data_IF_878377201259
#
_entry.id   IF_878377201259
#
_cell.length_a   1.000
_cell.length_b   1.000
_cell.length_c   1.000
_cell.angle_alpha   90.00
_cell.angle_beta   90.00
_cell.angle_gamma   90.00
#
_symmetry.space_group_name_H-M   'P 1'
#
loop_
_entity.id
_entity.type
_entity.pdbx_description
1 polymer ?
#
# COMPACT_ATOMS: atom_id res chain seq x y z
N UNK A 1 19.32 -26.96 -22.73
CA UNK A 1 19.20 -27.91 -23.49
C UNK A 1 19.56 -28.78 -22.27
N UNK A 2 19.00 -29.27 -21.99
CA UNK A 2 19.59 -30.66 -20.41
C UNK A 2 19.00 -30.46 -19.12
N UNK A 3 18.01 -31.44 -18.68
CA UNK A 3 17.89 -31.35 -17.45
C UNK A 3 16.83 -30.41 -16.36
N UNK A 4 15.68 -31.38 -16.56
CA UNK A 4 13.96 -31.34 -15.74
C UNK A 4 13.44 -32.20 -16.59
N UNK A 5 13.57 -33.11 -17.10
CA UNK A 5 12.71 -34.08 -17.90
C UNK A 5 12.26 -35.29 -17.05
N UNK A 6 12.09 -34.91 -15.80
CA UNK A 6 12.20 -36.85 -14.91
C UNK A 6 10.98 -36.26 -13.39
N UNK A 7 9.86 -35.82 -13.69
CA UNK A 7 8.73 -36.65 -12.50
C UNK A 7 7.19 -36.44 -12.96
N UNK A 8 7.20 -36.57 -14.56
CA UNK A 8 5.69 -36.79 -14.88
C UNK A 8 5.42 -37.99 -15.31
N UNK A 9 5.82 -39.28 -14.89
CA UNK A 9 5.52 -40.27 -15.75
C UNK A 9 5.09 -41.46 -14.18
N UNK A 10 4.04 -40.91 -14.19
CA UNK A 10 3.19 -41.66 -13.00
C UNK A 10 1.85 -42.23 -13.48
N UNK A 11 1.81 -43.01 -14.77
CA UNK A 11 0.37 -43.19 -14.76
C UNK A 11 -0.61 -44.35 -13.67
N UNK A 12 -1.49 -43.81 -13.46
CA UNK A 12 -2.53 -44.50 -12.84
C UNK A 12 -4.04 -44.29 -13.50
N UNK A 13 -4.14 -45.57 -13.63
CA UNK A 13 -5.44 -45.64 -14.05
C UNK A 13 -6.87 -45.24 -13.93
N UNK A 14 -7.92 -44.50 -14.27
CA UNK A 14 -9.05 -44.03 -13.74
C UNK A 14 -9.65 -45.25 -12.97
N UNK A 15 -9.81 -45.14 -11.21
CA UNK A 15 -10.75 -46.25 -10.68
C UNK A 15 -12.38 -45.72 -10.80
N UNK A 16 -12.61 -46.43 -11.43
CA UNK A 16 -14.31 -46.58 -11.45
C UNK A 16 -14.89 -46.29 -10.20
N UNK A 17 -15.63 -45.15 -10.15
CA UNK A 17 -16.60 -44.52 -8.46
C UNK A 17 -17.67 -44.97 -8.81
N UNK A 18 -17.84 -46.22 -7.61
CA UNK A 18 -19.90 -46.76 -7.71
C UNK A 18 -20.25 -45.55 -8.03
N UNK A 19 -21.36 -45.89 -8.35
CA UNK A 19 -22.89 -44.91 -8.70
C UNK A 19 -23.72 -45.17 -7.35
N UNK A 20 -23.41 -44.98 -6.23
CA UNK A 20 -24.33 -44.04 -4.89
C UNK A 20 -24.17 -42.72 -4.61
N UNK A 21 -24.32 -41.76 -4.66
CA UNK A 21 -24.40 -40.43 -4.26
C UNK A 21 -25.58 -40.39 -3.94
N UNK A 22 -26.19 -40.46 -3.38
CA UNK A 22 -27.49 -39.81 -3.09
C UNK A 22 -27.75 -37.77 -3.19
N UNK A 23 -28.69 -37.70 -4.20
CA UNK A 23 -28.66 -36.07 -3.89
C UNK A 23 -29.01 -35.75 -2.89
N UNK A 24 -28.13 -34.99 -2.08
CA UNK A 24 -28.44 -34.74 -1.15
C UNK A 24 -28.59 -33.16 -1.18
N UNK A 25 -29.71 -32.25 -1.29
CA UNK A 25 -30.45 -31.14 -1.54
C UNK A 25 -29.18 -30.14 -0.42
N UNK A 26 -28.44 -29.06 -0.65
CA UNK A 26 -27.71 -28.62 0.66
C UNK A 26 -29.26 -28.07 1.24
N UNK A 27 -29.62 -28.54 2.30
CA UNK A 27 -29.94 -27.99 3.78
C UNK A 27 -28.89 -28.01 4.23
N UNK A 28 -28.04 -26.74 4.98
CA UNK A 28 -27.19 -26.90 5.81
C UNK A 28 -27.77 -27.00 6.59
N UNK A 29 -27.12 -28.08 7.60
CA UNK A 29 -27.54 -28.87 8.81
C UNK A 29 -27.06 -27.79 9.75
N UNK A 30 -28.34 -27.04 10.36
CA UNK A 30 -28.37 -26.02 11.40
C UNK A 30 -28.15 -25.86 12.48
N UNK A 31 -27.80 -27.46 12.96
CA UNK A 31 -27.49 -28.17 14.18
C UNK A 31 -26.27 -28.22 14.06
N UNK A 32 -25.13 -28.82 13.01
CA UNK A 32 -24.11 -28.55 12.99
C UNK A 32 -23.05 -27.02 12.63
N UNK A 33 -23.72 -26.50 11.95
CA UNK A 33 -23.84 -24.92 11.86
C UNK A 33 -23.45 -23.98 13.33
N UNK A 34 -24.65 -24.68 14.09
CA UNK A 34 -24.44 -24.14 15.96
C UNK A 34 -23.71 -25.04 16.53
N UNK A 35 -23.28 -25.81 16.33
CA UNK A 35 -22.33 -26.89 17.15
C UNK A 35 -20.92 -26.16 16.91
N UNK A 36 -20.58 -25.88 15.31
CA UNK A 36 -19.70 -24.98 14.88
C UNK A 36 -19.48 -23.78 15.36
N UNK A 37 -20.72 -23.04 15.54
CA UNK A 37 -20.49 -21.59 16.79
C UNK A 37 -20.51 -21.30 18.17
N UNK A 38 -20.80 -22.61 18.66
CA UNK A 38 -20.45 -22.97 19.90
C UNK A 38 -18.91 -22.85 20.24
N UNK A 39 -18.18 -23.81 19.43
CA UNK A 39 -17.07 -24.08 19.40
C UNK A 39 -15.85 -22.47 19.26
N UNK A 40 -16.81 -22.12 18.40
CA UNK A 40 -16.06 -20.65 18.09
C UNK A 40 -15.91 -20.02 18.99
N UNK A 41 -17.48 -19.82 19.67
CA UNK A 41 -17.22 -18.78 21.17
C UNK A 41 -16.74 -19.28 22.13
N UNK A 42 -16.73 -20.51 22.32
CA UNK A 42 -15.87 -21.32 23.32
C UNK A 42 -14.53 -20.42 23.32
N UNK A 43 -14.02 -21.10 22.52
CA UNK A 43 -12.59 -20.63 21.40
C UNK A 43 -11.72 -19.07 21.97
N UNK A 44 -12.72 -18.13 22.03
CA UNK A 44 -12.46 -16.67 21.87
C UNK A 44 -12.42 -16.02 23.39
N UNK A 45 -13.37 -17.11 23.96
CA UNK A 45 -13.52 -16.65 25.33
C UNK A 45 -12.76 -17.41 26.02
N UNK A 46 -12.16 -18.70 26.15
CA UNK A 46 -11.03 -18.97 26.33
C UNK A 46 -9.23 -18.14 25.96
N UNK A 47 -9.29 -17.29 24.80
CA UNK A 47 -8.65 -16.43 24.63
C UNK A 47 -8.73 -15.08 24.99
N UNK A 48 -9.45 -14.64 25.67
CA UNK A 48 -10.17 -13.33 26.39
C UNK A 48 -10.73 -12.44 25.57
N UNK A 49 -11.03 -12.85 24.46
CA UNK A 49 -11.46 -12.22 23.55
C UNK A 49 -13.02 -11.98 23.36
N UNK A 50 -13.48 -10.30 23.21
CA UNK A 50 -14.97 -10.45 23.37
C UNK A 50 -15.49 -11.18 22.57
N UNK A 51 -16.92 -11.43 22.69
CA UNK A 51 -17.75 -12.11 21.95
C UNK A 51 -18.23 -11.11 20.73
N UNK A 52 -18.41 -11.57 19.73
CA UNK A 52 -18.65 -10.79 18.63
C UNK A 52 -19.94 -10.15 18.54
N UNK A 53 -20.25 -8.82 18.59
CA UNK A 53 -21.06 -8.43 18.91
C UNK A 53 -21.82 -7.45 20.64
N UNK A 54 -20.66 -8.20 21.10
CA UNK A 54 -20.84 -7.66 22.80
C UNK A 54 -20.08 -6.64 23.07
N UNK A 55 -19.73 -5.90 21.97
CA UNK A 55 -18.48 -4.64 21.81
C UNK A 55 -19.63 -3.65 21.96
N UNK A 56 -19.17 -2.38 23.21
CA UNK A 56 -19.90 -1.12 23.44
C UNK A 56 -21.08 -0.79 22.34
N UNK A 57 -22.19 -0.85 22.31
CA UNK A 57 -22.89 -0.39 20.98
C UNK A 57 -22.73 1.34 20.83
N UNK A 58 -22.20 1.66 21.31
CA UNK A 58 -21.55 3.14 21.08
C UNK A 58 -20.12 2.98 19.98
N UNK A 59 -21.23 3.38 18.65
CA UNK A 59 -20.06 2.96 17.63
C UNK A 59 -19.04 4.00 18.32
N UNK A 60 -17.19 4.00 17.68
CA UNK A 60 -16.57 4.60 17.53
C UNK A 60 -16.98 6.28 17.78
N UNK A 61 -17.00 7.40 18.68
CA UNK A 61 -17.42 8.77 18.33
C UNK A 61 -16.30 9.42 17.14
N UNK A 62 -16.52 10.56 16.77
CA UNK A 62 -16.44 11.48 15.44
C UNK A 62 -14.80 11.82 16.58
N UNK A 63 -15.05 11.71 17.46
CA UNK A 63 -13.58 11.99 18.34
C UNK A 63 -12.13 10.68 18.50
N UNK A 64 -12.97 9.87 18.48
CA UNK A 64 -11.85 8.57 18.38
C UNK A 64 -11.59 8.53 17.39
N UNK A 65 -12.35 8.38 15.96
CA UNK A 65 -11.86 8.75 14.29
C UNK A 65 -11.06 9.30 14.14
N UNK A 66 -10.86 10.99 15.25
CA UNK A 66 -10.18 11.97 14.73
C UNK A 66 -8.58 11.69 15.15
N UNK A 67 -8.53 11.11 16.18
CA UNK A 67 -7.63 10.92 16.95
C UNK A 67 -6.76 9.41 15.78
N UNK A 68 -7.53 8.89 15.30
CA UNK A 68 -6.36 7.81 14.50
C UNK A 68 -6.17 8.75 13.26
N UNK A 69 -6.77 9.91 13.15
CA UNK A 69 -6.30 10.82 11.82
C UNK A 69 -5.11 11.84 12.49
N UNK A 70 -4.87 11.64 13.93
CA UNK A 70 -4.16 12.69 14.23
C UNK A 70 -2.67 12.51 13.09
N UNK A 71 -1.43 13.37 13.22
CA UNK A 71 -0.84 13.00 12.46
C UNK A 71 0.09 14.11 12.73
N UNK A 72 1.80 13.34 13.15
CA UNK A 72 2.56 14.34 13.58
C UNK A 72 2.90 15.35 12.30
N UNK A 73 3.22 16.67 13.36
CA UNK A 73 3.70 17.88 12.12
C UNK A 73 4.53 17.51 10.99
N UNK A 74 3.63 17.93 9.68
CA UNK A 74 4.35 17.35 8.56
C UNK A 74 5.59 17.92 8.55
N UNK A 75 6.73 17.62 7.89
CA UNK A 75 8.40 17.76 7.86
C UNK A 75 8.55 19.30 7.10
N UNK A 76 7.36 19.44 6.24
CA UNK A 76 7.61 20.51 5.49
C UNK A 76 6.85 22.17 6.29
N UNK A 77 6.37 22.09 7.46
CA UNK A 77 5.68 22.65 8.49
C UNK A 77 7.45 23.05 9.09
N UNK A 78 8.22 22.56 8.99
CA UNK A 78 9.92 23.11 9.94
C UNK A 78 10.70 23.22 8.91
N UNK A 79 10.62 23.48 7.54
CA UNK A 79 10.75 24.20 6.47
C UNK A 79 11.32 25.81 7.05
N UNK A 80 12.51 26.57 6.42
CA UNK A 80 12.56 28.22 6.67
C UNK A 80 12.21 28.45 5.51
N UNK A 81 10.92 28.57 4.89
CA UNK A 81 10.18 29.31 4.00
C UNK A 81 9.26 30.52 3.86
N UNK A 82 9.35 31.48 3.86
CA UNK A 82 8.80 32.94 3.81
C UNK A 82 8.18 32.88 3.07
N UNK A 83 7.96 32.79 1.77
CA UNK A 83 6.57 32.96 0.50
C UNK A 83 6.86 32.64 -0.70
N UNK A 84 5.50 31.68 -1.02
CA UNK A 84 5.93 31.08 -2.69
C UNK A 84 5.87 32.42 -3.79
N UNK A 85 6.98 32.67 -4.87
CA UNK A 85 7.09 33.47 -5.48
C UNK A 85 6.56 32.68 -6.98
N UNK A 86 5.26 33.07 -7.86
CA UNK A 86 4.45 32.40 -8.42
C UNK A 86 4.85 32.71 -9.54
N UNK A 87 5.64 33.47 -10.28
CA UNK A 87 5.81 33.91 -11.16
C UNK A 87 7.49 32.77 -12.06
N UNK A 88 8.49 32.89 -10.66
CA UNK A 88 9.20 31.45 -10.76
C UNK A 88 9.27 30.08 -10.04
N UNK A 89 7.82 30.66 -9.71
CA UNK A 89 7.71 28.49 -9.35
C UNK A 89 8.64 28.12 -7.90
N UNK A 90 8.92 29.33 -7.55
CA UNK A 90 9.88 28.65 -6.07
C UNK A 90 9.40 29.34 -4.83
N UNK A 91 10.06 28.90 -3.90
CA UNK A 91 9.51 29.44 -2.83
C UNK A 91 11.35 30.11 -2.23
N UNK A 92 11.07 31.46 -1.45
CA UNK A 92 11.70 32.09 -0.81
C UNK A 92 11.90 31.79 0.30
N UNK A 93 13.48 31.38 0.97
CA UNK A 93 13.46 31.14 2.01
C UNK A 93 13.35 32.84 3.21
N UNK A 94 13.17 32.12 4.57
CA UNK A 94 13.13 33.18 5.51
C UNK A 94 14.62 33.93 5.36
N UNK A 95 15.75 34.07 4.94
CA UNK A 95 16.73 34.81 4.95
C UNK A 95 17.00 36.15 3.94
N UNK A 96 15.77 35.58 3.34
CA UNK A 96 15.40 36.98 2.25
C UNK A 96 16.57 36.29 0.72
N UNK A 97 17.10 35.60 0.56
CA UNK A 97 17.71 35.40 -0.68
C UNK A 97 17.84 34.05 -1.14
N UNK A 98 18.25 32.90 -0.06
CA UNK A 98 17.76 31.69 -0.65
C UNK A 98 16.50 31.28 -1.53
N UNK A 99 16.83 30.44 -2.48
CA UNK A 99 15.04 30.18 -2.89
C UNK A 99 15.24 28.04 -3.20
N UNK A 100 14.06 28.04 -2.84
CA UNK A 100 14.12 26.90 -3.00
C UNK A 100 12.96 26.10 -3.80
N UNK A 101 13.48 25.00 -4.16
CA UNK A 101 12.22 24.23 -5.17
C UNK A 101 11.98 22.93 -4.67
N UNK A 102 10.57 22.51 -4.37
CA UNK A 102 10.56 20.70 -3.64
C UNK A 102 9.52 20.12 -4.92
N UNK A 103 10.81 19.11 -5.16
CA UNK A 103 9.75 18.07 -5.54
C UNK A 103 9.51 16.61 -4.76
N UNK A 104 8.65 16.20 -5.36
CA UNK A 104 8.07 14.62 -4.63
C UNK A 104 8.39 13.40 -5.63
N UNK A 105 9.32 12.76 -4.73
CA UNK A 105 9.68 11.61 -5.70
C UNK A 105 8.56 10.27 -6.24
N UNK A 106 8.14 9.75 -6.73
CA UNK A 106 7.44 8.58 -6.71
C UNK A 106 8.37 7.62 -6.93
N UNK A 107 7.55 6.64 -6.07
CA UNK A 107 8.71 5.01 -5.89
C UNK A 107 8.06 4.55 -6.95
N UNK A 108 9.63 3.80 -7.40
CA UNK A 108 9.62 3.15 -8.55
C UNK A 108 9.56 1.57 -8.14
N UNK A 109 8.22 0.79 -8.39
CA UNK A 109 7.75 -1.13 -7.98
C UNK A 109 9.21 -1.29 -7.99
N UNK A 110 10.01 -2.16 -7.58
CA UNK A 110 11.45 -2.69 -8.04
C UNK A 110 11.09 -4.02 -7.74
N UNK A 111 9.83 -4.81 -7.75
CA UNK A 111 9.41 -6.19 -7.47
C UNK A 111 9.41 -6.60 -8.74
N UNK A 112 10.35 -7.71 -9.28
CA UNK A 112 9.80 -8.81 -10.51
C UNK A 112 10.72 -7.96 -11.45
N UNK A 113 11.37 -6.51 -11.60
CA UNK A 113 11.63 -6.20 -12.54
C UNK A 113 13.03 -6.90 -12.98
N UNK A 114 13.23 -6.27 -14.69
CA UNK A 114 14.75 -6.98 -14.51
C UNK A 114 15.50 -6.22 -14.05
N UNK A 115 17.06 -6.54 -14.17
CA UNK A 115 17.94 -6.18 -13.56
C UNK A 115 18.67 -4.88 -14.09
N UNK A 116 18.59 -4.93 -15.53
CA UNK A 116 19.41 -4.08 -16.26
C UNK A 116 18.31 -2.80 -16.69
N UNK A 117 16.94 -3.43 -16.47
CA UNK A 117 16.22 -2.21 -16.17
C UNK A 117 16.11 -1.38 -15.10
N UNK A 118 16.30 -2.03 -13.73
CA UNK A 118 16.83 -1.46 -12.40
C UNK A 118 18.37 -0.71 -12.73
N UNK A 119 18.82 -0.99 -13.37
CA UNK A 119 20.59 -0.13 -13.86
C UNK A 119 20.14 0.67 -14.44
N UNK A 120 19.10 0.43 -15.85
CA UNK A 120 19.12 2.26 -16.07
C UNK A 120 18.32 3.03 -16.02
N UNK A 121 17.57 3.10 -14.94
CA UNK A 121 16.26 3.55 -13.91
C UNK A 121 17.81 4.07 -12.83
N UNK A 122 18.83 3.72 -12.44
CA UNK A 122 19.33 4.22 -11.28
C UNK A 122 20.43 4.96 -12.01
N UNK A 123 20.31 4.88 -13.57
CA UNK A 123 21.88 5.48 -14.04
C UNK A 123 21.48 7.11 -15.00
N UNK A 124 19.76 6.99 -15.27
CA UNK A 124 18.92 8.08 -15.59
C UNK A 124 18.92 8.64 -14.63
N UNK A 125 18.68 8.24 -13.12
CA UNK A 125 18.49 9.47 -11.75
C UNK A 125 19.43 10.21 -11.78
N UNK A 126 20.90 9.43 -11.45
CA UNK A 126 21.76 9.55 -11.21
C UNK A 126 22.49 10.74 -12.35
N UNK A 127 22.26 10.57 -13.98
CA UNK A 127 22.70 11.66 -14.83
C UNK A 127 22.07 12.47 -14.36
N UNK A 128 20.60 12.76 -14.44
CA UNK A 128 20.09 13.74 -14.18
C UNK A 128 20.64 14.97 -12.99
N UNK A 129 20.57 14.50 -11.82
CA UNK A 129 21.45 15.33 -10.77
C UNK A 129 22.50 15.44 -11.03
N UNK A 130 23.53 14.89 -11.59
CA UNK A 130 24.79 15.11 -12.16
C UNK A 130 25.01 16.47 -13.34
N UNK A 131 23.69 16.47 -13.88
CA UNK A 131 24.13 17.53 -15.51
C UNK A 131 23.01 18.91 -14.71
N UNK A 132 21.92 18.40 -13.64
CA UNK A 132 21.16 19.72 -13.61
C UNK A 132 21.62 21.20 -12.62
N UNK A 133 22.82 20.88 -12.01
CA UNK A 133 23.25 21.95 -10.78
C UNK A 133 25.20 22.27 -11.11
N UNK A 134 24.98 23.62 -12.38
CA UNK A 134 26.34 23.96 -12.75
C UNK A 134 26.92 24.53 -10.72
N UNK A 135 28.27 24.41 -10.89
CA UNK A 135 29.26 24.98 -9.47
C UNK A 135 29.33 26.65 -9.62
N UNK A 136 28.60 26.70 -8.50
CA UNK A 136 28.78 28.63 -8.54
C UNK A 136 29.35 28.92 -7.09
N UNK A 137 30.91 29.67 -7.34
CA UNK A 137 31.36 29.89 -5.97
C UNK A 137 30.51 30.60 -5.37
N UNK A 138 29.52 31.68 -5.42
CA UNK A 138 28.94 32.64 -4.68
C UNK A 138 27.38 32.23 -3.97
N UNK A 139 27.16 31.15 -4.74
CA UNK A 139 25.62 30.59 -4.62
C UNK A 139 25.29 29.17 -4.63
N UNK A 140 25.99 28.28 -4.09
CA UNK A 140 26.15 27.13 -4.06
C UNK A 140 24.88 26.41 -3.78
N UNK A 141 24.44 25.34 -4.82
CA UNK A 141 23.01 24.45 -4.53
C UNK A 141 22.91 23.30 -3.19
N UNK A 142 22.32 23.31 -2.12
CA UNK A 142 22.00 22.33 -1.78
C UNK A 142 21.05 21.16 -2.10
N UNK A 143 21.37 20.15 -2.02
CA UNK A 143 19.99 18.78 -2.11
C UNK A 143 20.54 18.38 -1.30
N UNK A 144 18.75 18.24 -0.59
CA UNK A 144 18.23 17.43 0.34
C UNK A 144 17.53 16.24 -0.24
N UNK A 145 17.25 14.85 0.69
CA UNK A 145 16.61 14.38 0.24
C UNK A 145 15.49 13.96 2.07
N UNK A 146 14.37 13.78 1.58
CA UNK A 146 13.63 13.40 2.90
C UNK A 146 12.32 12.36 2.72
N UNK A 147 12.79 11.15 2.76
CA UNK A 147 12.09 9.94 3.30
C UNK A 147 11.62 9.57 4.54
N UNK A 148 9.84 9.74 4.39
CA UNK A 148 8.92 9.60 5.11
C UNK A 148 8.14 8.20 4.93
N UNK A 149 7.99 7.41 5.62
CA UNK A 149 7.10 6.37 5.57
C UNK A 149 5.86 6.89 5.72
N UNK A 150 4.98 7.31 4.31
CA UNK A 150 3.56 7.69 4.11
C UNK A 150 2.68 6.41 4.39
N UNK A 151 1.89 6.33 6.04
CA UNK A 151 0.68 5.59 6.02
C UNK A 151 -0.36 5.94 5.41
N UNK A 152 -0.57 6.72 4.79
CA UNK A 152 -1.61 6.98 4.21
C UNK A 152 -1.89 6.28 3.02
N UNK A 153 -3.46 5.85 3.11
CA UNK A 153 -3.86 5.21 1.69
C UNK A 153 -4.40 5.36 0.80
N UNK A 154 -4.82 6.62 1.08
CA UNK A 154 -5.95 7.75 0.10
C UNK A 154 -5.33 7.93 -1.65
N UNK A 155 -3.86 8.14 -1.62
CA UNK A 155 -3.95 7.75 -2.96
C UNK A 155 -4.02 7.13 -3.82
N UNK A 156 -3.72 5.41 -2.80
CA UNK A 156 -3.94 4.25 -3.36
C UNK A 156 -5.37 4.00 -3.53
N UNK A 157 -6.36 4.33 -2.74
CA UNK A 157 -7.81 4.03 -2.46
C UNK A 157 -8.22 4.85 -3.69
N UNK A 158 -7.59 6.06 -4.30
CA UNK A 158 -8.27 6.97 -5.33
C UNK A 158 -7.69 6.53 -6.92
N UNK A 159 -6.29 5.68 -6.84
CA UNK A 159 -5.91 5.11 -7.73
C UNK A 159 -6.50 3.81 -8.01
N UNK A 160 -7.35 2.78 -6.79
CA UNK A 160 -8.12 1.69 -7.11
C UNK A 160 -9.77 2.22 -7.65
N UNK A 161 -10.17 3.16 -7.43
CA UNK A 161 -11.46 3.81 -7.65
C UNK A 161 -11.33 3.79 -9.37
N UNK A 162 -9.87 5.00 -10.00
CA UNK A 162 -10.03 5.04 -11.63
C UNK A 162 -9.76 3.56 -12.04
N UNK A 163 -9.18 2.79 -11.30
CA UNK A 163 -8.92 1.52 -11.99
C UNK A 163 -9.74 0.71 -12.31
N UNK A 164 -11.12 0.86 -11.48
CA UNK A 164 -12.16 0.33 -11.83
C UNK A 164 -13.19 0.52 -12.97
N UNK A 165 -12.87 -0.50 -14.49
CA UNK A 165 -13.64 -0.60 -15.42
C UNK A 165 -14.77 0.74 -15.45
N UNK A 166 -14.53 1.18 -16.56
CA UNK A 166 -16.19 2.31 -16.17
C UNK A 166 -17.82 1.26 -16.07
N UNK A 167 -17.72 -0.20 -16.87
CA UNK A 167 -18.54 -0.90 -16.63
C UNK A 167 -19.00 -1.61 -15.33
N UNK A 168 -18.11 -1.61 -14.24
CA UNK A 168 -17.81 -2.01 -12.65
C UNK A 168 -18.61 -1.10 -11.96
N UNK A 169 -18.65 0.23 -12.17
CA UNK A 169 -19.07 1.41 -11.07
C UNK A 169 -20.53 0.95 -11.24
N UNK A 170 -20.38 0.98 -9.67
CA UNK A 170 -22.17 0.76 -8.92
C UNK A 170 -23.01 -0.36 -9.29
N UNK A 171 -21.55 -1.75 -9.36
CA UNK A 171 -22.72 -2.76 -9.03
C UNK A 171 -22.54 -3.12 -7.78
#
# INVERSE_FOLDING_TARGET
>A
MGLFQTLLRGRTQPQSVPADAPEDSGALDVAAAEEATERYLARLAAMGIPLPNTGSKNGATQAEASRLYDHDPSFVDLLPWAEYLPDEQVMLLEDGRSRAAFFELVPLGTEGRDPNWMQNARDALKEALQNSFDEHETSPWIVQFYAQDEISWDNFQEQLRQYVHPRARGS
#
